data_IF_554436299358
#
_entry.id   IF_554436299358
#
_cell.length_a   1.000
_cell.length_b   1.000
_cell.length_c   1.000
_cell.angle_alpha   90.00
_cell.angle_beta   90.00
_cell.angle_gamma   90.00
#
_symmetry.space_group_name_H-M   'P 1'
#
loop_
_entity.id
_entity.type
_entity.pdbx_description
1 polymer ?
#
# COMPACT_ATOMS: atom_id res chain seq x y z
N UNK A 1 31.63 -26.14 17.80
CA UNK A 1 31.43 -25.77 16.20
C UNK A 1 30.60 -24.91 15.81
N UNK A 2 30.77 -23.46 15.63
CA UNK A 2 32.36 -23.08 15.33
C UNK A 2 32.41 -21.50 15.91
N UNK A 3 32.82 -20.79 16.80
CA UNK A 3 32.88 -19.87 17.41
C UNK A 3 34.09 -18.65 16.55
N UNK A 4 33.41 -18.04 15.38
CA UNK A 4 33.87 -16.81 14.48
C UNK A 4 34.41 -16.06 15.48
N UNK A 5 36.21 -16.32 15.59
CA UNK A 5 36.90 -15.91 16.05
C UNK A 5 37.61 -14.24 15.72
N UNK A 6 36.87 -13.50 17.08
CA UNK A 6 36.77 -12.38 16.91
C UNK A 6 38.48 -11.74 17.09
N UNK A 7 39.74 -11.86 16.07
CA UNK A 7 40.65 -11.31 15.92
C UNK A 7 40.85 -9.94 15.87
N UNK A 8 40.85 -9.56 17.22
CA UNK A 8 41.29 -7.85 17.40
C UNK A 8 42.45 -8.04 16.30
N UNK A 9 42.14 -6.91 15.63
CA UNK A 9 43.21 -6.20 14.56
C UNK A 9 43.42 -5.17 15.11
N UNK A 10 44.71 -5.43 15.70
CA UNK A 10 45.68 -3.82 16.52
C UNK A 10 45.57 -2.93 15.02
N UNK A 11 45.27 -1.92 14.85
CA UNK A 11 45.17 -0.80 13.77
C UNK A 11 46.72 -0.17 14.18
N UNK A 12 47.58 -0.30 13.94
CA UNK A 12 48.78 0.51 14.19
C UNK A 12 48.46 1.87 13.90
N UNK A 13 48.37 2.77 14.52
CA UNK A 13 47.85 4.05 14.29
C UNK A 13 49.06 5.17 14.06
N UNK A 14 50.57 4.57 13.94
CA UNK A 14 51.77 5.19 14.31
C UNK A 14 51.95 6.10 12.99
N UNK A 15 51.38 5.29 12.17
CA UNK A 15 51.87 5.76 10.27
C UNK A 15 50.74 6.30 9.88
N UNK A 16 49.32 7.02 10.87
CA UNK A 16 48.32 7.21 9.92
C UNK A 16 48.45 9.31 9.88
N UNK A 17 48.90 9.63 8.49
CA UNK A 17 48.99 11.10 8.10
C UNK A 17 47.32 11.09 7.29
N UNK A 18 46.84 11.83 8.31
CA UNK A 18 45.04 12.37 7.81
C UNK A 18 45.90 13.74 6.82
N UNK A 19 45.76 13.44 5.63
CA UNK A 19 45.94 14.38 4.49
C UNK A 19 44.82 15.81 4.29
N UNK A 20 45.25 16.75 4.43
CA UNK A 20 44.29 18.12 4.17
C UNK A 20 42.76 17.77 3.37
N UNK A 21 43.50 17.20 2.18
CA UNK A 21 42.12 16.50 1.37
C UNK A 21 41.26 15.71 1.99
N UNK A 22 41.50 14.26 2.70
CA UNK A 22 40.93 13.52 3.52
C UNK A 22 40.40 14.49 4.39
N UNK A 23 40.70 14.83 5.10
CA UNK A 23 39.97 16.01 6.30
C UNK A 23 38.85 16.96 5.35
N UNK A 24 38.55 17.72 4.32
CA UNK A 24 37.82 17.90 3.95
C UNK A 24 36.52 17.41 2.97
N UNK A 25 37.06 16.30 2.92
CA UNK A 25 36.42 14.86 2.17
C UNK A 25 35.56 14.40 3.27
N UNK A 26 35.91 14.19 4.30
CA UNK A 26 34.77 14.25 5.31
C UNK A 26 34.34 15.18 6.44
N UNK A 27 34.46 16.49 6.31
CA UNK A 27 33.70 17.64 6.02
C UNK A 27 32.71 17.83 5.15
N UNK A 28 32.87 17.34 3.54
CA UNK A 28 31.88 17.50 3.04
C UNK A 28 30.81 16.23 3.34
N UNK A 29 31.53 15.11 3.91
CA UNK A 29 30.96 13.77 3.67
C UNK A 29 29.07 13.49 5.01
N UNK A 30 29.92 14.82 5.78
CA UNK A 30 29.21 14.62 7.08
C UNK A 30 28.26 16.00 6.83
N UNK A 31 27.83 16.80 6.25
CA UNK A 31 27.42 18.29 5.42
C UNK A 31 26.24 17.47 5.17
N UNK A 32 26.83 16.16 3.88
CA UNK A 32 25.94 15.68 2.88
C UNK A 32 24.70 14.29 4.13
N UNK A 33 25.36 14.20 4.89
CA UNK A 33 24.80 13.32 5.81
C UNK A 33 24.00 13.80 6.56
N UNK A 34 23.76 15.10 7.29
CA UNK A 34 23.12 15.65 8.29
C UNK A 34 22.14 16.50 7.42
N UNK A 35 22.76 16.76 5.49
CA UNK A 35 21.23 17.27 4.75
C UNK A 35 20.38 16.20 4.36
N UNK A 36 20.71 14.60 4.20
CA UNK A 36 19.72 13.70 3.95
C UNK A 36 18.71 13.15 4.92
N UNK A 37 19.56 13.50 6.46
CA UNK A 37 18.78 13.24 7.47
C UNK A 37 17.69 14.17 7.56
N UNK A 38 17.90 15.43 7.32
CA UNK A 38 16.79 16.39 7.37
C UNK A 38 15.65 16.11 6.41
N UNK A 39 16.43 15.87 5.29
CA UNK A 39 15.22 15.29 4.26
C UNK A 39 14.00 14.42 4.63
N UNK A 40 14.54 13.66 5.24
CA UNK A 40 14.42 12.14 5.41
C UNK A 40 12.74 12.25 6.76
N UNK A 41 13.44 13.49 7.88
CA UNK A 41 12.56 13.88 9.16
C UNK A 41 11.42 14.54 7.84
N UNK A 42 11.46 15.43 7.33
CA UNK A 42 10.52 15.85 6.65
C UNK A 42 9.63 15.47 5.65
N UNK A 43 10.01 14.45 4.71
CA UNK A 43 9.44 13.49 4.17
C UNK A 43 8.69 12.45 5.28
N UNK A 44 9.30 12.26 6.26
CA UNK A 44 8.42 11.44 7.50
C UNK A 44 7.26 12.20 7.97
N UNK A 45 7.19 13.50 8.44
CA UNK A 45 6.36 14.45 8.76
C UNK A 45 5.28 14.66 7.73
N UNK A 46 5.57 14.51 6.49
CA UNK A 46 4.74 14.69 4.69
C UNK A 46 3.93 13.15 4.99
N UNK A 47 4.72 12.22 5.53
CA UNK A 47 3.85 11.19 5.27
C UNK A 47 2.88 10.90 6.43
N UNK A 48 3.27 11.00 6.97
CA UNK A 48 1.86 11.06 8.64
C UNK A 48 0.46 12.10 7.90
N UNK A 49 0.95 13.24 7.25
CA UNK A 49 -0.06 13.81 6.72
C UNK A 49 -0.81 13.16 5.58
N UNK A 50 -0.13 12.30 5.05
CA UNK A 50 -0.47 11.26 3.63
C UNK A 50 -1.70 10.37 3.79
N UNK A 51 -3.01 10.01 3.95
CA UNK A 51 -3.89 9.50 3.27
C UNK A 51 -3.80 8.49 2.41
N UNK A 52 -3.63 7.06 2.01
CA UNK A 52 -3.80 6.24 0.94
C UNK A 52 -4.71 6.54 0.39
N UNK A 53 -5.30 6.64 -1.06
CA UNK A 53 -6.42 6.60 -1.24
C UNK A 53 -7.27 5.30 -1.15
N UNK A 54 -6.66 4.35 -0.95
CA UNK A 54 -7.11 2.65 -0.78
C UNK A 54 -7.42 2.54 0.99
N UNK A 55 -7.29 3.38 1.39
CA UNK A 55 -7.73 3.06 2.94
C UNK A 55 -9.56 2.80 2.88
N UNK A 56 -10.52 3.02 2.56
CA UNK A 56 -11.52 3.31 3.00
C UNK A 56 -12.27 2.37 2.17
N UNK A 57 -11.18 1.32 0.49
CA UNK A 57 -12.13 0.02 0.13
C UNK A 57 -11.80 -0.84 0.65
N UNK A 58 -11.53 -1.18 1.95
CA UNK A 58 -11.24 -1.99 2.92
C UNK A 58 -12.04 -1.92 4.13
N UNK A 59 -13.88 -2.24 3.88
CA UNK A 59 -14.32 -2.14 5.12
C UNK A 59 -13.83 -3.73 5.57
N UNK A 60 -13.04 -3.90 6.82
CA UNK A 60 -12.86 -4.76 7.40
C UNK A 60 -13.79 -5.79 8.14
N UNK A 61 -14.88 -6.18 6.92
CA UNK A 61 -15.59 -7.44 7.52
C UNK A 61 -15.31 -8.26 7.47
N UNK A 62 -14.00 -8.78 8.57
CA UNK A 62 -14.02 -10.08 8.93
C UNK A 62 -14.56 -11.25 7.98
N UNK A 63 -13.66 -11.91 7.06
CA UNK A 63 -14.07 -13.00 6.37
C UNK A 63 -14.76 -14.30 7.08
N UNK A 64 -15.35 -13.88 7.58
CA UNK A 64 -16.20 -15.34 8.62
C UNK A 64 -16.37 -16.29 7.32
N UNK A 65 -15.82 -17.77 8.26
CA UNK A 65 -15.41 -19.01 7.05
C UNK A 65 -16.78 -19.86 7.82
N UNK A 66 -17.86 -19.12 8.44
CA UNK A 66 -18.78 -20.27 8.59
C UNK A 66 -20.05 -19.40 7.52
N UNK A 67 -21.02 -20.54 6.81
CA UNK A 67 -22.22 -20.38 6.04
C UNK A 67 -22.82 -19.18 6.44
N UNK A 68 -23.33 -18.31 5.71
CA UNK A 68 -24.06 -16.90 5.84
C UNK A 68 -25.65 -17.45 6.14
N UNK A 69 -25.84 -17.08 7.14
CA UNK A 69 -27.04 -17.52 7.82
C UNK A 69 -28.30 -17.25 6.90
N UNK A 70 -28.00 -16.16 6.06
CA UNK A 70 -29.20 -15.50 5.25
C UNK A 70 -28.84 -15.84 4.17
N UNK A 71 -29.97 -16.03 3.22
CA UNK A 71 -29.39 -16.14 1.66
C UNK A 71 -29.15 -15.07 0.95
N UNK A 72 -27.66 -14.63 -0.08
CA UNK A 72 -27.54 -13.47 -0.29
C UNK A 72 -28.53 -13.59 -1.63
N UNK A 73 -29.14 -11.97 -1.00
CA UNK A 73 -30.10 -11.62 -1.75
C UNK A 73 -32.00 -12.01 -1.58
N UNK A 74 -31.92 -12.71 -0.34
CA UNK A 74 -33.33 -12.91 0.36
C UNK A 74 -33.99 -11.47 0.48
N UNK A 75 -33.44 -10.70 1.58
CA UNK A 75 -33.83 -9.60 1.93
C UNK A 75 -34.34 -8.77 0.27
N UNK A 76 -33.27 -8.74 -0.45
CA UNK A 76 -33.28 -7.60 -1.76
C UNK A 76 -34.59 -8.39 -2.18
N UNK A 77 -35.08 -9.68 -2.43
CA UNK A 77 -36.24 -10.30 -3.09
C UNK A 77 -37.17 -9.56 -2.52
N UNK A 78 -37.38 -9.61 -0.97
CA UNK A 78 -38.32 -9.21 -0.02
C UNK A 78 -38.46 -7.69 -0.32
N UNK A 79 -38.00 -7.08 -0.48
CA UNK A 79 -37.77 -5.56 -0.67
C UNK A 79 -38.36 -5.27 -1.69
N UNK A 80 -37.82 -6.02 -2.99
CA UNK A 80 -38.45 -5.50 -4.38
C UNK A 80 -39.78 -6.04 -4.46
N UNK A 81 -40.47 -7.11 -4.20
CA UNK A 81 -41.75 -7.90 -4.08
C UNK A 81 -42.49 -6.42 -3.16
N UNK A 82 -41.90 -6.25 -1.93
CA UNK A 82 -43.17 -4.93 -1.55
C UNK A 82 -42.75 -3.88 -2.25
N UNK A 83 -41.73 -3.58 -2.57
CA UNK A 83 -41.52 -1.70 -3.33
C UNK A 83 -42.94 -1.96 -4.97
N UNK A 84 -42.53 -3.20 -5.33
CA UNK A 84 -42.64 -3.21 -7.02
C UNK A 84 -44.14 -4.50 -7.57
N UNK A 85 -44.15 -5.18 -6.52
CA UNK A 85 -45.01 -6.03 -6.84
C UNK A 85 -44.81 -7.49 -7.52
N UNK A 86 -45.77 -7.57 -8.51
CA UNK A 86 -45.58 -8.02 -9.71
C UNK A 86 -44.53 -8.00 -11.00
N UNK A 87 -44.05 -6.37 -10.46
CA UNK A 87 -43.14 -5.59 -11.27
C UNK A 87 -41.87 -6.11 -11.04
N UNK A 88 -41.93 -6.43 -10.19
CA UNK A 88 -40.64 -6.32 -9.00
C UNK A 88 -39.29 -7.51 -10.43
N UNK A 89 -39.68 -8.60 -11.06
CA UNK A 89 -38.99 -9.16 -11.88
C UNK A 89 -38.69 -8.72 -13.09
N UNK A 90 -39.30 -7.77 -13.33
CA UNK A 90 -39.31 -7.04 -14.44
C UNK A 90 -37.81 -6.03 -14.21
N UNK A 91 -38.43 -4.95 -13.29
CA UNK A 91 -37.83 -3.86 -13.02
C UNK A 91 -36.10 -4.38 -12.40
N UNK A 92 -36.33 -5.75 -11.89
CA UNK A 92 -35.00 -6.23 -11.47
C UNK A 92 -34.27 -7.08 -12.88
N UNK A 93 -34.58 -7.44 -13.61
CA UNK A 93 -34.26 -7.75 -15.26
C UNK A 93 -33.33 -6.24 -16.05
N UNK A 94 -34.62 -5.36 -15.58
CA UNK A 94 -33.92 -4.34 -16.32
C UNK A 94 -32.82 -3.28 -15.71
N UNK A 95 -32.51 -3.44 -14.19
CA UNK A 95 -31.30 -2.97 -13.59
C UNK A 95 -30.17 -4.06 -13.97
N UNK A 96 -30.09 -4.99 -13.55
CA UNK A 96 -29.48 -6.54 -14.01
C UNK A 96 -29.14 -5.84 -15.80
N UNK A 97 -30.01 -5.73 -16.42
CA UNK A 97 -29.53 -4.92 -18.20
C UNK A 97 -28.70 -3.96 -18.16
N UNK A 98 -28.62 -3.34 -16.90
CA UNK A 98 -27.72 -1.65 -16.98
C UNK A 98 -26.67 -2.13 -16.31
N UNK A 99 -27.04 -2.85 -15.66
CA UNK A 99 -25.59 -2.87 -14.66
C UNK A 99 -24.60 -3.41 -15.86
N UNK A 100 -25.08 -4.74 -16.60
CA UNK A 100 -24.32 -5.19 -18.00
C UNK A 100 -23.50 -4.08 -18.56
N UNK A 101 -24.30 -3.54 -18.77
CA UNK A 101 -23.83 -2.69 -20.19
C UNK A 101 -22.81 -1.65 -19.67
N UNK A 102 -22.86 -1.13 -18.18
CA UNK A 102 -22.14 -0.32 -17.65
C UNK A 102 -21.00 -1.46 -17.15
N UNK A 103 -21.06 -2.31 -16.53
CA UNK A 103 -19.45 -3.52 -16.56
C UNK A 103 -19.00 -3.80 -18.20
N UNK A 104 -19.27 -3.64 -19.03
CA UNK A 104 -18.87 -3.92 -20.82
C UNK A 104 -18.12 -2.64 -20.94
N UNK A 105 -18.35 -1.44 -20.03
CA UNK A 105 -17.30 -0.30 -20.63
C UNK A 105 -17.43 0.40 -19.47
N UNK A 106 -17.34 -0.04 -18.19
CA UNK A 106 -16.93 0.60 -17.04
C UNK A 106 -15.18 1.03 -17.10
N UNK A 107 -14.46 -0.30 -16.79
CA UNK A 107 -13.48 -0.67 -17.19
C UNK A 107 -13.02 -1.01 -18.76
N UNK A 108 -12.75 -0.01 -19.86
CA UNK A 108 -12.32 -0.01 -21.23
C UNK A 108 -11.08 0.37 -21.54
N UNK A 109 -10.32 0.42 -20.52
CA UNK A 109 -9.14 1.14 -20.35
C UNK A 109 -8.61 -0.02 -19.68
N UNK A 110 -8.61 -0.63 -18.62
CA UNK A 110 -7.94 -1.58 -17.71
C UNK A 110 -6.44 -0.48 -17.06
N UNK A 111 -6.84 0.78 -17.15
CA UNK A 111 -5.28 1.69 -16.98
C UNK A 111 -4.72 0.91 -15.76
N UNK A 112 -3.90 0.68 -15.92
CA UNK A 112 -2.70 -0.15 -14.70
C UNK A 112 -2.43 0.76 -13.73
N UNK A 113 -2.88 0.68 -12.87
CA UNK A 113 -2.59 0.85 -11.50
C UNK A 113 -1.39 1.91 -11.24
N UNK A 114 -1.10 3.10 -11.20
CA UNK A 114 0.62 3.27 -11.22
C UNK A 114 1.21 3.49 -9.73
N UNK A 115 2.49 3.11 -9.39
CA UNK A 115 2.97 1.93 -9.88
C UNK A 115 2.75 0.35 -9.36
N UNK A 116 2.86 -0.53 -9.75
CA UNK A 116 3.24 -1.50 -9.12
C UNK A 116 4.65 -1.96 -8.74
N UNK A 117 4.94 -1.04 -7.75
CA UNK A 117 6.51 -1.29 -7.12
C UNK A 117 6.70 -2.81 -6.43
N UNK A 118 7.28 -3.64 -7.14
CA UNK A 118 7.96 -5.11 -6.25
C UNK A 118 8.37 -4.63 -5.30
N UNK A 119 8.27 -4.82 -3.88
CA UNK A 119 8.71 -4.80 -2.72
C UNK A 119 9.87 -6.27 -3.48
N UNK A 120 11.18 -5.84 -2.92
CA UNK A 120 11.99 -6.77 -3.05
C UNK A 120 12.28 -7.11 -1.17
N UNK A 121 11.31 -8.58 -1.33
CA UNK A 121 12.23 -9.29 -0.26
C UNK A 121 13.22 -9.85 -0.33
#
# INVERSE_FOLDING_TARGET
>A
METESDAEVECDLSNMEITEELRQYFAETERHREERRRQQQLDAERLDSYVNADHDLYCNTRRSVEAPTERPGERRQAEMKRLYGDSAAKIQAMEAAVQLSFDKHCDRKQPKYWPVIPLKF
#
